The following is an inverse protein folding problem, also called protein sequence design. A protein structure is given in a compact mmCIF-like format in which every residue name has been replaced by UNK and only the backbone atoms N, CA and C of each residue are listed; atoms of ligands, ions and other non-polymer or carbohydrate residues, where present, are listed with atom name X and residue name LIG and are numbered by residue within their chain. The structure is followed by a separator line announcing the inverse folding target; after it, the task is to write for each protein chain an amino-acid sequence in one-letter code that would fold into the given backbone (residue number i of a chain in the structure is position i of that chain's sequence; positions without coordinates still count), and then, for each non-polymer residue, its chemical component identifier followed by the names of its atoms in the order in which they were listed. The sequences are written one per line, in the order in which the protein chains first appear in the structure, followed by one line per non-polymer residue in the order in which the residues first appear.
data_IF_611907557896
#
_entry.id   IF_611907557896
#
_cell.length_a   1.000
_cell.length_b   1.000
_cell.length_c   1.000
_cell.angle_alpha   90.00
_cell.angle_beta   90.00
_cell.angle_gamma   90.00
#
_symmetry.space_group_name_H-M   'P 1'
#
loop_
_entity.id
_entity.type
_entity.pdbx_description
1 polymer ?
#
# COMPACT_ATOMS: atom_id res chain seq x y z
N UNK A 1 9.69 -17.67 -16.25
CA UNK A 1 10.06 -16.69 -15.34
C UNK A 1 8.77 -16.18 -14.62
N UNK A 2 8.93 -16.11 -13.24
CA UNK A 2 7.93 -15.93 -12.16
C UNK A 2 7.53 -14.15 -12.69
N UNK A 3 6.11 -14.00 -13.20
CA UNK A 3 5.73 -12.48 -13.44
C UNK A 3 5.44 -11.37 -11.79
N UNK A 4 5.68 -10.63 -11.78
CA UNK A 4 4.85 -9.69 -10.44
C UNK A 4 3.49 -9.87 -10.28
N UNK A 5 2.68 -10.08 -11.29
CA UNK A 5 1.31 -10.88 -11.22
C UNK A 5 1.05 -12.17 -10.62
N UNK A 6 2.18 -12.99 -11.10
CA UNK A 6 2.44 -14.40 -10.45
C UNK A 6 2.35 -14.52 -9.44
N UNK A 7 3.27 -13.41 -8.76
CA UNK A 7 3.86 -13.77 -7.27
C UNK A 7 2.86 -12.89 -6.47
N UNK A 8 2.22 -11.57 -6.67
CA UNK A 8 1.09 -11.11 -5.80
C UNK A 8 0.31 -12.32 -5.77
N UNK A 9 -0.40 -12.44 -7.23
CA UNK A 9 -1.48 -13.57 -6.92
C UNK A 9 -1.29 -14.45 -6.25
N UNK A 10 -0.38 -15.32 -5.90
CA UNK A 10 0.23 -16.10 -5.26
C UNK A 10 0.20 -15.92 -3.88
N UNK A 11 0.88 -14.64 -3.55
CA UNK A 11 0.55 -14.30 -1.60
C UNK A 11 -0.67 -13.62 -1.31
N UNK A 12 -1.79 -13.61 -2.20
CA UNK A 12 -3.37 -13.06 -1.87
C UNK A 12 -3.94 -14.09 -1.63
N UNK A 13 -3.53 -15.44 -2.06
CA UNK A 13 -4.20 -16.55 -1.32
C UNK A 13 -3.68 -17.55 -0.06
N UNK A 14 -2.67 -16.87 0.33
CA UNK A 14 -2.15 -17.14 1.52
C UNK A 14 -2.98 -16.70 2.63
N UNK A 15 -2.84 -17.83 3.92
CA UNK A 15 -4.39 -18.07 4.84
C UNK A 15 -3.01 -17.56 6.09
N UNK A 16 -2.25 -17.59 6.09
CA UNK A 16 -1.69 -18.08 7.49
C UNK A 16 -0.67 -16.64 7.24
N UNK A 17 -0.54 -15.98 9.07
CA UNK A 17 -0.81 -16.62 10.18
C UNK A 17 -2.62 -16.30 10.36
N UNK A 18 -2.86 -16.93 10.59
CA UNK A 18 -4.68 -16.99 10.64
C UNK A 18 -5.04 -15.60 11.79
N UNK A 19 -4.19 -15.67 12.50
CA UNK A 19 -4.29 -13.70 13.91
C UNK A 19 -3.77 -12.86 13.30
N UNK A 20 -3.94 -11.97 12.53
CA UNK A 20 -3.22 -11.20 12.33
C UNK A 20 -3.12 -9.75 13.33
N UNK A 21 -2.30 -9.23 13.69
CA UNK A 21 -2.78 -7.60 14.30
C UNK A 21 -1.87 -6.43 13.43
N UNK A 22 -3.17 -5.58 12.78
CA UNK A 22 -2.80 -4.75 12.22
C UNK A 22 -2.43 -3.41 12.83
N UNK A 23 -1.13 -2.79 12.41
CA UNK A 23 -0.76 -1.56 12.87
C UNK A 23 -1.06 -0.39 12.22
N UNK A 24 -1.86 0.40 13.56
CA UNK A 24 -2.51 1.53 13.12
C UNK A 24 -2.62 2.23 12.28
N UNK A 25 -2.95 3.49 12.08
CA UNK A 25 -1.85 4.57 11.49
C UNK A 25 -1.55 5.64 12.63
N UNK A 26 -0.30 5.67 11.78
CA UNK A 26 0.57 6.61 12.96
C UNK A 26 -0.18 7.76 13.59
N UNK A 27 -1.20 8.41 12.49
CA UNK A 27 -1.49 9.73 12.57
C UNK A 27 -3.05 9.58 13.30
N UNK A 28 -3.77 10.60 14.38
CA UNK A 28 -4.82 10.40 14.67
C UNK A 28 -5.98 11.49 13.85
N UNK A 29 -7.72 11.40 13.85
CA UNK A 29 -8.06 11.05 12.72
C UNK A 29 -8.57 13.18 12.89
N UNK A 30 -7.74 13.73 13.79
CA UNK A 30 -7.95 15.22 14.10
C UNK A 30 -7.07 15.57 13.46
N UNK A 31 -5.95 14.98 13.26
CA UNK A 31 -4.47 15.73 12.57
C UNK A 31 -4.88 16.47 11.24
N UNK A 32 -3.94 17.26 10.95
CA UNK A 32 -4.12 18.12 9.82
C UNK A 32 -3.79 17.28 8.49
N UNK A 33 -4.61 17.18 7.58
CA UNK A 33 -3.93 16.14 6.50
C UNK A 33 -2.91 16.11 6.03
N UNK A 34 -2.45 17.62 5.32
CA UNK A 34 -1.05 17.56 5.12
C UNK A 34 0.44 16.82 5.97
N UNK A 35 -0.46 17.07 7.13
CA UNK A 35 0.96 16.29 8.17
C UNK A 35 0.56 14.76 8.33
N UNK A 36 -0.60 14.08 8.24
CA UNK A 36 -0.90 12.65 8.03
C UNK A 36 -0.70 12.24 6.79
N UNK A 37 -0.40 12.80 5.64
CA UNK A 37 0.06 12.38 4.10
C UNK A 37 2.08 12.87 4.00
N UNK A 38 2.64 13.32 4.89
CA UNK A 38 3.77 13.60 5.21
C UNK A 38 4.26 12.92 6.24
N UNK A 39 3.37 12.25 7.24
CA UNK A 39 4.26 11.59 8.05
C UNK A 39 4.20 10.14 7.73
N UNK A 40 3.12 9.94 7.00
CA UNK A 40 2.79 8.16 6.41
C UNK A 40 3.86 7.98 5.05
N UNK A 41 3.86 8.92 4.11
CA UNK A 41 4.78 8.71 3.30
C UNK A 41 6.42 8.63 3.58
N UNK A 42 6.70 9.60 5.04
CA UNK A 42 7.80 9.38 5.72
C UNK A 42 7.85 7.70 5.91
N UNK A 43 7.34 7.48 6.70
CA UNK A 43 7.30 6.15 7.59
C UNK A 43 7.27 5.35 6.20
N UNK A 44 6.64 4.85 5.38
CA UNK A 44 7.10 4.26 4.38
C UNK A 44 8.13 4.13 3.80
N UNK A 45 8.65 5.18 3.24
CA UNK A 45 10.25 5.47 3.02
C UNK A 45 11.49 5.22 3.56
N UNK A 46 11.07 4.97 5.71
CA UNK A 46 12.21 4.82 6.10
C UNK A 46 11.77 2.84 6.08
N UNK A 47 10.49 2.41 6.42
CA UNK A 47 10.79 1.09 6.45
C UNK A 47 11.04 0.35 4.89
N UNK A 48 10.87 0.90 4.01
CA UNK A 48 11.81 0.31 2.68
C UNK A 48 13.29 0.46 2.69
N UNK A 49 13.07 1.78 3.46
CA UNK A 49 15.16 1.55 3.54
C UNK A 49 15.44 0.31 4.73
N UNK A 50 14.86 0.48 5.35
CA UNK A 50 15.05 -0.82 6.37
C UNK A 50 14.55 -2.29 6.36
N UNK A 51 14.95 -2.32 4.80
CA UNK A 51 14.24 -3.53 4.65
C UNK A 51 12.78 -4.36 4.96
N UNK A 52 12.55 -3.33 5.60
CA UNK A 52 10.82 -4.13 6.48
C UNK A 52 9.70 -4.16 5.54
N UNK A 53 9.65 -5.20 4.92
CA UNK A 53 8.03 -5.82 4.27
C UNK A 53 7.18 -5.52 4.23
N UNK A 54 6.65 -5.82 5.13
CA UNK A 54 4.99 -5.80 5.91
C UNK A 54 4.59 -4.19 6.19
N UNK A 55 5.54 -3.99 7.12
CA UNK A 55 5.72 -2.30 7.56
C UNK A 55 5.23 -1.45 6.38
N UNK A 56 6.04 -1.32 4.75
CA UNK A 56 6.23 -0.95 3.63
C UNK A 56 5.12 -1.00 3.24
N UNK A 57 4.30 -2.09 3.42
CA UNK A 57 2.85 -2.43 2.27
C UNK A 57 1.72 -1.62 3.08
N UNK A 58 1.72 -1.77 4.37
CA UNK A 58 1.13 -1.08 5.38
C UNK A 58 0.92 0.36 5.14
N UNK A 59 2.24 0.81 5.12
CA UNK A 59 2.00 2.38 5.22
C UNK A 59 1.42 2.96 3.63
N UNK A 60 1.97 2.07 2.90
CA UNK A 60 1.65 2.31 1.03
C UNK A 60 0.29 2.31 1.24
N UNK A 61 -0.81 1.30 1.74
CA UNK A 61 -2.32 1.12 1.94
C UNK A 61 -2.93 2.36 2.62
N UNK A 62 -2.26 2.47 3.67
CA UNK A 62 -2.70 3.90 4.43
C UNK A 62 -2.32 5.16 3.32
N UNK A 63 -1.34 5.55 2.60
CA UNK A 63 -0.89 6.48 1.80
C UNK A 63 -1.87 6.40 0.66
N UNK A 64 -1.87 5.56 0.25
CA UNK A 64 -2.93 5.28 -1.24
C UNK A 64 -4.37 5.61 -0.64
N UNK A 65 -5.00 5.01 0.81
CA UNK A 65 -6.52 5.58 1.46
C UNK A 65 -6.40 7.30 1.42
N UNK A 66 -5.01 7.48 2.42
CA UNK A 66 -5.05 9.63 2.14
C UNK A 66 -4.92 9.76 0.45
N UNK A 67 -4.69 9.68 -0.70
CA UNK A 67 -4.51 10.02 -1.62
C UNK A 67 -5.98 9.71 -2.26
N UNK A 68 -7.05 8.61 -1.97
CA UNK A 68 -8.10 8.37 -2.34
C UNK A 68 -9.03 9.08 -1.75
N UNK A 69 -8.85 9.75 -0.41
CA UNK A 69 -9.90 10.56 0.34
C UNK A 69 -10.32 12.02 -0.34
N UNK A 70 -9.81 12.51 -1.39
CA UNK A 70 -9.86 13.41 -1.96
C UNK A 70 -9.57 14.87 -1.23
N UNK A 71 -9.60 14.50 0.45
CA UNK A 71 -9.76 15.82 1.08
C UNK A 71 -7.69 16.44 0.67
N UNK A 72 -7.35 15.81 0.27
CA UNK A 72 -6.00 16.35 0.08
C UNK A 72 -5.92 17.10 -0.99
N UNK A 73 -5.73 18.47 -1.41
CA UNK A 73 -5.66 18.70 -2.50
C UNK A 73 -3.85 18.36 -3.53
N UNK A 74 -4.54 17.67 -4.74
CA UNK A 74 -3.70 16.91 -5.62
C UNK A 74 -2.19 17.78 -6.34
N UNK A 75 -2.33 19.08 -5.67
CA UNK A 75 -0.94 19.92 -6.09
C UNK A 75 0.32 19.32 -4.61
N UNK A 76 -0.97 19.48 -3.60
CA UNK A 76 -0.02 19.16 -2.33
C UNK A 76 0.31 17.39 -2.38
N UNK A 77 -0.36 16.53 -2.82
CA UNK A 77 0.07 15.06 -2.89
C UNK A 77 1.79 15.32 -4.51
N UNK A 78 1.17 16.14 -5.13
CA UNK A 78 2.18 15.69 -6.18
C UNK A 78 3.83 16.48 -5.47
N UNK A 79 3.40 17.66 -4.68
CA UNK A 79 4.90 18.13 -3.95
C UNK A 79 5.10 16.87 -3.49
N UNK A 80 4.96 16.57 -2.48
CA UNK A 80 4.99 15.91 -1.60
C UNK A 80 5.83 14.27 -1.60
N UNK A 81 5.10 14.14 -2.32
CA UNK A 81 5.00 12.39 -3.19
C UNK A 81 5.37 12.12 -4.50
N UNK A 82 6.58 11.35 -4.90
CA UNK A 82 7.17 11.14 -6.25
C UNK A 82 5.95 9.81 -6.98
N UNK A 83 6.03 10.35 -8.54
CA UNK A 83 4.89 9.62 -9.08
C UNK A 83 4.84 8.02 -8.67
N UNK A 84 5.90 7.41 -8.79
CA UNK A 84 6.47 6.48 -8.79
C UNK A 84 5.60 5.59 -7.33
N UNK A 85 6.16 6.19 -6.28
CA UNK A 85 5.65 5.96 -4.75
C UNK A 85 3.90 6.33 -4.83
N UNK A 86 3.32 7.24 -5.56
CA UNK A 86 2.18 7.50 -5.32
C UNK A 86 1.00 6.80 -6.20
N UNK A 87 1.39 6.20 -6.93
CA UNK A 87 0.93 4.81 -7.94
C UNK A 87 0.87 3.53 -7.58
N UNK A 88 2.23 3.57 -6.46
CA UNK A 88 2.18 2.42 -5.58
C UNK A 88 1.19 1.60 -4.65
N UNK A 89 1.43 3.20 -4.08
CA UNK A 89 0.31 3.70 -2.89
C UNK A 89 -1.15 3.52 -2.76
N UNK A 90 -1.39 4.09 -4.33
CA UNK A 90 -2.78 3.89 -4.61
C UNK A 90 -3.29 2.49 -4.99
N UNK A 91 -2.53 2.08 -6.08
CA UNK A 91 -2.81 0.61 -5.96
C UNK A 91 -2.45 -0.33 -4.95
N UNK A 92 -1.93 0.07 -4.11
CA UNK A 92 -1.72 -0.90 -2.90
C UNK A 92 -2.82 -1.09 -2.32
N UNK A 93 -3.45 0.27 -2.06
CA UNK A 93 -5.07 0.42 -0.88
C UNK A 93 -5.55 0.23 -2.34
N UNK A 94 -6.61 0.15 -3.08
CA UNK A 94 -7.40 -0.84 -4.14
C UNK A 94 -7.36 -1.93 -4.15
N UNK A 95 -6.17 -2.65 -3.92
CA UNK A 95 -5.82 -4.36 -4.06
C UNK A 95 -6.21 -4.48 -2.72
N UNK A 96 -6.00 -4.00 -1.84
CA UNK A 96 -5.90 -4.86 -0.52
C UNK A 96 -7.38 -4.10 0.62
N UNK A 97 -8.22 -2.91 0.06
CA UNK A 97 -9.32 -2.25 0.49
C UNK A 97 -10.32 -3.34 1.79
N UNK A 98 -10.61 -4.38 0.59
CA UNK A 98 -11.40 -4.89 1.27
C UNK A 98 -10.34 -5.48 2.28
N UNK A 99 -9.56 -6.33 2.77
CA UNK A 99 -8.83 -6.97 3.39
C UNK A 99 -7.61 -6.44 3.62
N UNK A 100 -6.87 -5.17 4.66
CA UNK A 100 -5.43 -5.06 5.10
C UNK A 100 -5.15 -6.12 5.39
N UNK A 101 -6.05 -7.24 6.62
CA UNK A 101 -5.14 -8.09 7.04
C UNK A 101 -4.35 -8.80 6.12
N UNK A 102 -4.26 -9.06 5.22
CA UNK A 102 -3.83 -9.46 3.88
C UNK A 102 -2.73 -10.04 3.78
N UNK A 103 -2.39 -8.02 3.76
CA UNK A 103 -0.82 -7.61 4.00
C UNK A 103 -0.13 -8.27 4.75
N UNK A 104 -0.29 -9.17 6.10
CA UNK A 104 0.51 -9.05 6.71
C UNK A 104 0.80 -11.04 6.59
N UNK A 105 0.34 -11.80 5.38
CA UNK A 105 0.31 -12.94 4.70
C UNK A 105 0.97 -12.94 3.84
N UNK A 106 1.48 -11.59 2.71
CA UNK A 106 2.13 -11.46 1.75
C UNK A 106 3.68 -12.41 2.51
N UNK A 107 4.16 -13.05 1.45
CA UNK A 107 5.74 -13.50 1.71
C UNK A 107 6.87 -12.61 0.45
N UNK A 108 6.42 -12.37 -1.06
CA UNK A 108 6.99 -11.92 -1.53
C UNK A 108 6.60 -10.42 -2.55
N UNK A 109 5.32 -10.16 -1.91
CA UNK A 109 4.41 -8.88 -2.70
C UNK A 109 5.50 -7.67 -2.33
N UNK A 110 6.36 -6.76 -2.89
CA UNK A 110 6.91 -5.86 -3.03
C UNK A 110 6.05 -4.57 -3.48
N UNK A 111 6.16 -3.22 -2.93
CA UNK A 111 5.95 -1.90 -3.89
C UNK A 111 6.45 -2.16 -5.09
N UNK A 112 7.47 -2.38 -5.39
CA UNK A 112 8.02 -2.20 -6.93
C UNK A 112 7.13 -3.61 -7.52
N UNK A 113 6.66 -4.80 -7.38
CA UNK A 113 5.96 -5.89 -7.79
C UNK A 113 4.68 -4.75 -7.88
N UNK A 114 4.56 -4.67 -7.07
CA UNK A 114 2.55 -3.64 -7.67
C UNK A 114 2.84 -2.10 -8.42
N UNK A 115 3.44 -1.43 -8.13
CA UNK A 115 4.00 -0.57 -9.16
C UNK A 115 4.25 -0.70 -10.50
N UNK A 116 4.75 -1.96 -10.91
CA UNK A 116 4.80 -2.54 -12.14
C UNK A 116 3.73 -3.76 -12.78
N UNK A 117 2.97 -4.15 -12.06
CA UNK A 117 1.62 -4.41 -12.65
C UNK A 117 0.96 -3.81 -14.21
N UNK A 118 0.78 -4.58 -14.48
CA UNK A 118 -0.14 -3.84 -16.02
C UNK A 118 -1.86 -3.51 -15.28
N UNK A 119 -2.24 -2.56 -16.17
CA UNK A 119 -3.69 -2.16 -15.91
C UNK A 119 -4.88 -3.35 -15.88
N UNK A 120 -4.28 -4.00 -16.57
CA UNK A 120 -5.32 -5.36 -16.56
C UNK A 120 -4.90 -6.31 -15.59
N UNK A 121 -3.88 -6.53 -15.31
CA UNK A 121 -3.48 -7.40 -14.24
C UNK A 121 -3.41 -6.42 -12.60
N UNK A 122 -3.56 -5.24 -12.72
CA UNK A 122 -4.07 -4.92 -11.22
C UNK A 122 -5.90 -4.67 -11.35
N UNK A 123 -6.35 -4.39 -12.28
CA UNK A 123 -7.96 -4.74 -12.01
C UNK A 123 -8.11 -6.21 -11.59
N UNK A 124 -7.36 -7.04 -12.29
CA UNK A 124 -8.14 -8.66 -11.77
C UNK A 124 -7.90 -8.76 -10.28
N UNK A 125 -6.89 -8.04 -9.67
CA UNK A 125 -6.25 -7.68 -7.96
C UNK A 125 -7.12 -7.01 -7.51
N UNK A 126 -7.81 -6.31 -7.78
CA UNK A 126 -8.83 -5.67 -7.31
C UNK A 126 -10.18 -6.09 -6.77
N UNK A 127 -10.47 -7.00 -7.33
CA UNK A 127 -11.46 -8.24 -6.69
C UNK A 127 -11.58 -8.46 -5.88
N UNK A 128 -12.86 -8.74 -5.21
CA UNK A 128 -12.39 -9.40 -3.29
C UNK A 128 -12.21 -11.03 -3.72
N UNK A 129 -11.55 -10.96 -2.49
CA UNK A 129 -10.62 -12.60 -2.61
C UNK A 129 -11.21 -13.00 -0.73
#
# INVERSE_FOLDING_TARGET
MTTPYDLISLDILEVDPQDVLVIPPLYNDDDHLESKLKLTYRQMIRSARLHQHIPTLTYAYYLGMLIDSHEIPKDIIRKTITPYYRRAAERTYFIFENNISQIYRLKFTTLFLIERLKMVEYQSLCQPF
#
